data_IF_658877840367
#
_entry.id   IF_658877840367
#
_cell.length_a   1.000
_cell.length_b   1.000
_cell.length_c   1.000
_cell.angle_alpha   90.00
_cell.angle_beta   90.00
_cell.angle_gamma   90.00
#
_symmetry.space_group_name_H-M   'P 1'
#
loop_
_entity.id
_entity.type
_entity.pdbx_description
1 polymer ?
#
# COMPACT_ATOMS: atom_id res chain seq x y z
N UNK A 1 42.96 32.33 -11.76
CA UNK A 1 42.28 30.40 -11.49
C UNK A 1 40.75 30.69 -11.06
N UNK A 2 40.82 31.70 -9.61
CA UNK A 2 39.52 31.73 -8.96
C UNK A 2 38.11 31.80 -9.54
N UNK A 3 38.09 32.82 -10.49
CA UNK A 3 36.60 32.59 -10.86
C UNK A 3 36.05 32.07 -11.60
N UNK A 4 36.62 31.21 -12.67
CA UNK A 4 36.02 30.52 -13.35
C UNK A 4 35.76 29.06 -12.49
N UNK A 5 36.53 28.64 -11.09
CA UNK A 5 36.15 26.85 -10.52
C UNK A 5 35.02 28.18 -9.83
N UNK A 6 34.65 29.25 -9.26
CA UNK A 6 33.78 29.44 -8.39
C UNK A 6 32.60 29.37 -9.29
N UNK A 7 32.24 29.95 -10.23
CA UNK A 7 30.93 29.97 -11.50
C UNK A 7 30.92 28.29 -12.11
N UNK A 8 32.00 27.86 -11.65
CA UNK A 8 31.46 26.59 -12.11
C UNK A 8 30.88 25.45 -10.88
N UNK A 9 31.48 25.68 -9.47
CA UNK A 9 31.03 25.24 -8.36
C UNK A 9 28.99 25.72 -7.97
N UNK A 10 29.04 27.18 -8.54
CA UNK A 10 27.66 27.97 -8.34
C UNK A 10 27.06 27.33 -9.32
N UNK A 11 27.34 27.06 -10.84
CA UNK A 11 26.76 26.27 -11.83
C UNK A 11 26.20 24.15 -11.36
N UNK A 12 27.37 24.05 -10.63
CA UNK A 12 27.08 22.17 -10.15
C UNK A 12 26.24 22.30 -9.24
N UNK A 13 26.33 23.27 -8.03
CA UNK A 13 25.02 23.28 -7.23
C UNK A 13 24.25 23.49 -7.39
N UNK A 14 23.74 24.56 -8.37
CA UNK A 14 22.33 25.01 -8.79
C UNK A 14 21.76 23.66 -9.32
N UNK A 15 22.55 23.17 -10.29
CA UNK A 15 22.12 22.37 -10.92
C UNK A 15 21.49 21.08 -10.32
N UNK A 16 22.41 20.52 -9.16
CA UNK A 16 22.05 19.80 -8.36
C UNK A 16 20.77 19.83 -7.50
N UNK A 17 20.40 21.31 -7.29
CA UNK A 17 19.39 21.55 -6.78
C UNK A 17 17.97 21.78 -7.37
N UNK A 18 17.89 21.85 -8.79
CA UNK A 18 17.17 21.94 -10.00
C UNK A 18 16.71 19.93 -10.19
N UNK A 19 17.66 19.58 -9.76
CA UNK A 19 17.40 18.12 -10.42
C UNK A 19 16.98 17.39 -8.68
N UNK A 20 17.47 17.56 -7.93
CA UNK A 20 16.68 17.02 -6.26
C UNK A 20 15.23 17.79 -6.50
N UNK A 21 15.08 19.02 -6.10
CA UNK A 21 13.71 19.94 -6.54
C UNK A 21 12.54 19.09 -7.63
N UNK A 22 13.41 18.51 -8.69
CA UNK A 22 12.31 18.16 -9.85
C UNK A 22 12.38 16.63 -9.17
N UNK A 23 13.14 16.24 -8.72
CA UNK A 23 12.88 14.18 -8.54
C UNK A 23 11.71 13.70 -7.89
N UNK A 24 11.01 14.54 -6.71
CA UNK A 24 10.48 14.58 -6.00
C UNK A 24 8.98 14.57 -6.48
N UNK A 25 8.63 15.56 -7.46
CA UNK A 25 7.25 15.89 -8.22
C UNK A 25 7.77 14.72 -9.56
N UNK A 26 8.67 14.53 -9.96
CA UNK A 26 8.56 13.22 -10.94
C UNK A 26 8.72 11.85 -10.61
N UNK A 27 9.14 11.74 -9.21
CA UNK A 27 8.76 10.41 -8.65
C UNK A 27 7.16 10.02 -8.31
N UNK A 28 5.89 11.32 -8.05
CA UNK A 28 4.80 10.98 -7.80
C UNK A 28 4.19 11.27 -9.37
N UNK A 29 4.33 11.12 -10.41
CA UNK A 29 3.70 11.89 -11.88
C UNK A 29 4.03 10.38 -12.48
N UNK A 30 4.97 9.23 -11.91
CA UNK A 30 4.59 8.00 -12.82
C UNK A 30 3.49 6.88 -12.24
N UNK A 31 2.93 6.31 -13.23
CA UNK A 31 2.11 5.39 -12.73
C UNK A 31 2.68 3.87 -12.71
N UNK A 32 2.77 3.39 -11.48
CA UNK A 32 3.09 2.40 -10.86
C UNK A 32 2.03 1.48 -11.80
N UNK A 33 2.97 -0.10 -12.58
CA UNK A 33 1.79 -0.80 -13.26
C UNK A 33 2.12 -2.20 -12.59
N UNK A 34 1.24 -3.06 -12.10
CA UNK A 34 1.04 -4.11 -11.69
C UNK A 34 1.42 -4.83 -12.12
N UNK A 35 2.43 -5.50 -11.03
CA UNK A 35 3.17 -6.87 -11.74
C UNK A 35 2.25 -7.92 -12.12
N UNK A 36 2.77 -8.39 -13.38
CA UNK A 36 1.75 -9.26 -14.45
C UNK A 36 1.79 -10.65 -13.34
N UNK A 37 2.37 -11.12 -12.37
CA UNK A 37 3.37 -12.29 -11.49
C UNK A 37 1.40 -12.33 -10.12
N UNK A 38 1.52 -10.89 -10.44
CA UNK A 38 0.66 -10.36 -8.67
C UNK A 38 -1.24 -10.79 -9.83
N UNK A 39 -0.98 -9.64 -11.36
CA UNK A 39 -2.24 -10.04 -11.87
C UNK A 39 -2.69 -11.58 -12.28
N UNK A 40 -1.71 -12.27 -12.29
CA UNK A 40 -1.98 -13.73 -12.42
C UNK A 40 -2.55 -14.42 -11.00
N UNK A 41 -2.01 -14.58 -10.34
CA UNK A 41 -2.25 -15.07 -9.50
C UNK A 41 -3.39 -14.54 -8.39
N UNK A 42 -3.80 -13.31 -8.29
CA UNK A 42 -4.74 -13.12 -8.10
C UNK A 42 -6.31 -13.43 -8.65
N UNK A 43 -6.94 -14.56 -7.99
CA UNK A 43 -8.26 -14.81 -8.76
C UNK A 43 -9.35 -14.18 -8.54
N UNK A 44 -9.75 -13.58 -7.58
CA UNK A 44 -10.74 -12.91 -7.22
C UNK A 44 -11.01 -11.22 -8.19
N UNK A 45 -11.74 -11.56 -9.38
CA UNK A 45 -12.06 -10.40 -10.16
C UNK A 45 -12.72 -9.44 -9.50
N UNK A 46 -13.23 -9.03 -8.48
CA UNK A 46 -13.10 -7.86 -7.85
C UNK A 46 -11.96 -7.07 -7.00
N UNK A 47 -11.46 -8.33 -6.48
CA UNK A 47 -9.60 -7.67 -6.28
C UNK A 47 -9.32 -7.37 -7.14
N UNK A 48 -9.29 -7.94 -8.34
CA UNK A 48 -8.45 -7.42 -9.47
C UNK A 48 -8.53 -5.67 -9.85
N UNK A 49 -10.14 -5.23 -9.93
CA UNK A 49 -10.42 -4.07 -10.25
C UNK A 49 -9.63 -3.17 -9.28
N UNK A 50 -9.64 -3.36 -7.94
CA UNK A 50 -8.84 -2.92 -6.53
C UNK A 50 -7.58 -2.89 -6.91
N UNK A 51 -6.61 -3.46 -7.65
CA UNK A 51 -5.19 -4.09 -7.36
C UNK A 51 -4.60 -2.36 -7.97
N UNK A 52 -4.76 -1.61 -8.95
CA UNK A 52 -4.39 0.11 -9.10
C UNK A 52 -4.34 0.76 -7.67
N UNK A 53 -5.86 0.36 -7.10
CA UNK A 53 -5.62 1.09 -5.93
C UNK A 53 -4.69 1.01 -4.68
N UNK A 54 -4.29 -0.71 -4.22
CA UNK A 54 -3.87 -1.01 -3.75
C UNK A 54 -2.50 -0.73 -4.14
N UNK A 55 -1.97 -0.63 -5.29
CA UNK A 55 -0.62 -0.72 -5.46
C UNK A 55 -0.10 0.76 -5.59
N UNK A 56 -0.88 1.70 -5.99
CA UNK A 56 -0.33 2.97 -5.44
C UNK A 56 -0.82 3.80 -4.02
N UNK A 57 -0.98 2.71 -3.21
CA UNK A 57 -1.32 3.22 -1.78
C UNK A 57 -1.02 2.48 -0.38
N UNK A 58 -0.99 1.25 -1.08
CA UNK A 58 -0.35 0.20 0.35
C UNK A 58 0.31 -0.34 -0.26
N UNK A 59 0.69 -0.84 -1.72
CA UNK A 59 2.24 -1.99 -1.42
C UNK A 59 3.53 -1.77 -1.55
N UNK A 60 3.66 -0.16 -1.57
CA UNK A 60 5.14 0.25 -1.74
C UNK A 60 5.79 -0.56 -0.07
N UNK A 61 4.69 -0.64 0.96
CA UNK A 61 5.10 -1.10 2.16
C UNK A 61 4.90 -2.62 2.35
N UNK A 62 3.82 -3.01 2.02
CA UNK A 62 2.99 -4.73 2.09
C UNK A 62 3.24 -5.62 0.82
N UNK A 63 4.40 -5.00 -0.26
CA UNK A 63 4.53 -5.94 -0.95
C UNK A 63 6.76 -6.34 -1.02
N UNK A 64 6.43 -7.06 -0.95
CA UNK A 64 7.86 -7.51 -0.78
C UNK A 64 9.11 -7.70 -2.03
N UNK A 65 8.12 -7.45 -3.17
CA UNK A 65 8.60 -7.31 -4.83
C UNK A 65 8.22 -5.50 -4.89
N UNK A 66 7.83 -4.43 -4.49
CA UNK A 66 7.69 -3.50 -4.46
C UNK A 66 9.36 -2.58 -4.38
N UNK A 67 9.05 -1.65 -6.02
CA UNK A 67 9.89 -0.72 -6.10
C UNK A 67 10.16 0.22 -5.35
N UNK A 68 11.19 0.48 -4.47
CA UNK A 68 11.40 1.85 -3.63
C UNK A 68 11.89 3.08 -5.06
N UNK A 69 11.27 3.90 -3.72
CA UNK A 69 12.11 5.11 -5.09
C UNK A 69 13.31 5.36 -4.61
N UNK A 70 14.13 6.04 -5.59
CA UNK A 70 15.59 6.17 -5.44
C UNK A 70 16.08 6.93 -4.45
N UNK A 71 15.29 7.65 -3.50
CA UNK A 71 15.76 8.04 -1.94
C UNK A 71 16.14 7.15 -1.16
N UNK A 72 15.16 6.02 -0.89
CA UNK A 72 15.47 5.02 -0.30
C UNK A 72 16.45 4.48 0.29
N UNK A 73 17.83 4.90 -1.22
CA UNK A 73 18.98 4.04 -0.61
C UNK A 73 19.95 5.31 -0.19
N UNK A 74 19.12 6.25 0.13
CA UNK A 74 20.57 7.58 0.23
C UNK A 74 20.97 7.65 1.85
N UNK A 75 22.22 7.47 1.96
CA UNK A 75 22.31 8.10 3.41
C UNK A 75 21.83 8.86 4.45
N UNK A 76 21.56 8.15 5.43
CA UNK A 76 20.75 9.43 6.39
C UNK A 76 19.34 8.78 6.44
N UNK A 77 18.72 8.50 5.47
CA UNK A 77 17.06 8.08 5.26
C UNK A 77 17.02 6.62 5.25
N UNK A 78 18.36 5.90 4.86
CA UNK A 78 17.87 4.21 4.11
C UNK A 78 17.05 3.45 5.21
N UNK A 79 18.32 3.89 6.90
CA UNK A 79 17.99 2.78 7.51
C UNK A 79 16.22 3.34 7.98
N UNK A 80 15.95 4.42 8.07
CA UNK A 80 14.20 4.38 8.71
C UNK A 80 13.60 4.21 7.70
N UNK A 81 13.76 4.22 6.51
CA UNK A 81 12.76 3.34 5.29
C UNK A 81 12.41 1.64 5.12
N UNK A 82 13.78 1.17 5.65
CA UNK A 82 14.36 -0.10 5.85
C UNK A 82 13.00 -0.56 6.97
N UNK A 83 13.32 0.03 8.29
CA UNK A 83 12.61 -0.49 9.47
C UNK A 83 11.46 -0.27 9.32
N UNK A 84 11.12 0.93 8.46
CA UNK A 84 9.52 0.92 8.70
C UNK A 84 8.58 0.14 7.14
N UNK A 85 9.31 -0.21 6.43
CA UNK A 85 8.80 -1.08 5.77
C UNK A 85 8.81 -2.92 6.48
N UNK A 86 10.00 -2.83 6.72
CA UNK A 86 10.18 -4.00 7.86
C UNK A 86 9.18 -4.35 9.13
N UNK A 87 8.37 -3.36 9.51
CA UNK A 87 7.49 -3.09 10.18
C UNK A 87 6.19 -3.49 9.25
N UNK A 88 5.88 -2.38 8.36
CA UNK A 88 4.95 -2.70 7.64
C UNK A 88 4.74 -4.21 7.40
N UNK A 89 5.49 -4.95 6.68
CA UNK A 89 5.41 -6.54 6.20
C UNK A 89 5.33 -7.47 7.53
N UNK A 90 5.53 -6.79 8.73
CA UNK A 90 5.38 -7.84 9.67
C UNK A 90 4.14 -7.58 10.01
N UNK A 91 3.35 -6.26 9.90
CA UNK A 91 1.53 -5.78 10.49
C UNK A 91 0.79 -7.17 9.23
N UNK A 92 1.21 -7.07 7.75
CA UNK A 92 1.23 -7.34 6.75
C UNK A 92 1.62 -7.48 5.41
N UNK A 93 1.77 -8.90 4.86
CA UNK A 93 2.59 -9.10 3.77
C UNK A 93 1.30 -9.75 2.95
N UNK A 94 1.11 -9.23 1.78
CA UNK A 94 0.30 -8.96 0.52
C UNK A 94 0.68 -10.31 -0.06
N UNK A 95 2.10 -10.49 -0.65
CA UNK A 95 2.94 -11.95 -1.99
C UNK A 95 2.51 -12.69 -0.26
N UNK A 96 2.04 -13.05 0.96
CA UNK A 96 1.74 -14.73 1.90
C UNK A 96 0.51 -14.70 1.09
N UNK A 97 -0.13 -13.70 1.88
CA UNK A 97 -1.74 -13.89 1.94
C UNK A 97 -2.30 -14.19 0.67
N UNK A 98 -2.43 -13.07 -0.46
CA UNK A 98 -3.21 -13.10 -1.53
C UNK A 98 -2.62 -14.40 -2.72
N UNK A 99 -1.65 -15.17 -2.25
CA UNK A 99 -0.82 -15.53 -3.32
C UNK A 99 -0.94 -17.17 -2.76
N UNK A 100 -2.01 -17.18 -1.66
CA UNK A 100 -2.01 -18.81 -1.06
C UNK A 100 -2.94 -19.05 -0.91
N UNK A 101 -4.24 -18.27 -0.78
CA UNK A 101 -5.63 -18.64 -1.27
C UNK A 101 -6.57 -17.53 -0.85
N UNK A 102 -7.63 -17.92 0.08
CA UNK A 102 -9.09 -16.44 0.88
C UNK A 102 -8.13 -16.07 1.59
N UNK A 103 -8.22 -14.26 1.42
CA UNK A 103 -7.26 -13.49 2.37
C UNK A 103 -8.14 -13.61 3.52
N UNK A 104 -7.16 -13.65 5.10
CA UNK A 104 -7.42 -14.03 5.85
C UNK A 104 -8.60 -12.80 6.68
N UNK A 105 -9.61 -12.84 7.39
CA UNK A 105 -10.47 -12.17 8.20
C UNK A 105 -9.55 -11.31 8.81
N UNK A 106 -8.42 -11.55 9.64
CA UNK A 106 -7.51 -10.84 10.33
C UNK A 106 -7.28 -9.77 9.43
N UNK A 107 -6.82 -10.08 8.13
CA UNK A 107 -6.20 -8.85 7.10
C UNK A 107 -7.45 -8.25 6.59
N UNK A 108 -8.34 -8.68 6.37
CA UNK A 108 -9.57 -7.86 5.82
C UNK A 108 -9.79 -6.70 7.10
N UNK A 109 -10.01 -6.98 8.52
CA UNK A 109 -10.08 -6.64 9.48
C UNK A 109 -9.45 -4.99 9.99
N UNK A 110 -7.71 -5.40 9.08
CA UNK A 110 -6.97 -4.62 9.36
C UNK A 110 -6.93 -3.72 7.94
N UNK A 111 -7.48 -3.54 7.20
CA UNK A 111 -7.39 -3.51 6.00
C UNK A 111 -8.66 -2.00 6.22
N UNK A 112 -9.80 -3.09 6.51
CA UNK A 112 -10.90 -1.82 7.35
C UNK A 112 -10.53 -0.80 8.25
N UNK A 113 -9.84 -1.37 9.32
CA UNK A 113 -9.57 -0.51 10.41
C UNK A 113 -8.83 0.99 9.99
N UNK A 114 -7.93 0.15 9.09
CA UNK A 114 -7.11 1.94 8.97
C UNK A 114 -7.79 2.89 7.56
N UNK A 115 -8.14 2.02 6.37
CA UNK A 115 -9.33 3.05 5.79
C UNK A 115 -10.28 3.76 6.58
N UNK A 116 -10.95 2.76 7.98
CA UNK A 116 -11.92 4.08 8.74
C UNK A 116 -11.22 5.19 9.36
N UNK A 117 -9.77 4.37 9.92
CA UNK A 117 -9.15 5.76 10.79
C UNK A 117 -8.43 6.62 9.76
N UNK A 118 -8.33 6.13 8.58
CA UNK A 118 -7.68 6.91 7.77
C UNK A 118 -6.15 7.29 8.10
N UNK A 119 -5.60 6.17 8.87
CA UNK A 119 -4.70 6.02 9.20
C UNK A 119 -3.31 5.67 7.87
N UNK A 120 -3.82 5.16 6.90
CA UNK A 120 -2.94 4.29 6.11
C UNK A 120 -3.21 5.22 4.80
N UNK A 121 -2.19 6.01 4.49
CA UNK A 121 -0.59 5.60 4.52
C UNK A 121 -0.21 6.47 5.32
N UNK A 122 0.96 6.25 6.05
CA UNK A 122 1.40 7.20 7.35
C UNK A 122 1.53 8.63 6.80
N UNK A 123 1.11 9.57 7.82
CA UNK A 123 1.36 10.89 7.31
C UNK A 123 2.64 11.72 6.86
N UNK A 124 3.64 10.94 7.37
CA UNK A 124 4.92 11.49 6.89
C UNK A 124 5.35 10.50 5.67
N UNK A 125 4.90 9.33 4.77
CA UNK A 125 4.61 8.91 3.89
C UNK A 125 4.04 9.96 3.14
N UNK A 126 2.51 10.40 3.34
CA UNK A 126 1.95 11.04 2.17
C UNK A 126 2.75 12.89 1.73
N UNK A 127 3.73 13.28 2.97
CA UNK A 127 4.44 14.26 2.80
C UNK A 127 5.52 14.39 1.40
N UNK A 128 5.63 12.90 1.28
CA UNK A 128 6.80 12.70 -0.01
C UNK A 128 6.06 12.02 -1.05
N UNK A 129 4.97 11.33 -0.86
CA UNK A 129 3.73 10.81 -1.89
C UNK A 129 2.40 11.36 -1.90
N UNK A 130 2.39 12.60 -1.97
CA UNK A 130 0.40 12.81 -1.72
C UNK A 130 -0.14 12.38 -2.50
N UNK A 131 -0.22 11.74 -3.99
CA UNK A 131 -0.86 10.83 -4.22
C UNK A 131 -1.06 9.13 -3.48
N UNK A 132 -0.40 9.42 -2.53
CA UNK A 132 -0.42 7.77 -1.92
C UNK A 132 -2.03 7.73 -1.25
N UNK A 133 -2.75 9.29 -0.78
CA UNK A 133 -3.47 9.44 -0.45
C UNK A 133 -4.64 8.47 -0.53
N UNK A 134 -5.32 7.70 0.55
CA UNK A 134 -6.44 6.73 -0.43
C UNK A 134 -7.90 8.23 -0.11
N UNK A 135 -8.44 8.02 -1.22
CA UNK A 135 -10.08 9.18 -1.32
C UNK A 135 -11.26 8.34 -0.63
N UNK A 136 -11.90 8.72 -0.43
CA UNK A 136 -13.35 8.56 0.04
C UNK A 136 -13.84 7.54 -1.10
N UNK A 137 -13.37 7.51 -2.00
CA UNK A 137 -14.32 6.72 -3.04
C UNK A 137 -13.49 5.69 -3.33
N UNK A 138 -11.92 5.79 -3.46
CA UNK A 138 -11.12 4.29 -2.87
C UNK A 138 -11.82 3.56 -2.17
N UNK A 139 -11.39 4.67 -0.80
CA UNK A 139 -12.31 3.60 0.45
C UNK A 139 -13.46 2.64 0.48
N UNK A 140 -14.38 3.47 0.00
CA UNK A 140 -15.55 2.80 -0.34
C UNK A 140 -15.65 1.48 -0.98
N UNK A 141 -14.89 1.81 -2.06
CA UNK A 141 -14.43 0.79 -3.16
C UNK A 141 -14.03 -0.96 -2.28
N UNK A 142 -12.89 -0.35 -1.65
CA UNK A 142 -12.45 -1.60 -0.89
C UNK A 142 -13.28 -2.11 0.40
N UNK A 143 -13.92 -1.01 1.18
CA UNK A 143 -15.15 -1.42 2.04
C UNK A 143 -16.29 -2.32 1.72
N UNK A 144 -16.14 -1.97 0.82
CA UNK A 144 -17.80 -2.69 -0.38
C UNK A 144 -16.93 -4.39 -0.70
N UNK A 145 -15.95 -4.47 -0.55
CA UNK A 145 -15.35 -5.77 -1.62
C UNK A 145 -14.89 -6.49 -0.09
N UNK A 146 -14.33 -6.01 0.82
CA UNK A 146 -14.36 -6.28 2.27
C UNK A 146 -15.94 -6.89 2.28
N UNK A 147 -16.88 -5.75 2.63
CA UNK A 147 -18.08 -6.94 3.07
C UNK A 147 -18.66 -7.67 1.70
N UNK A 148 -18.26 -7.84 0.83
CA UNK A 148 -18.80 -8.87 -0.18
C UNK A 148 -17.96 -10.30 0.24
N UNK A 149 -16.92 -10.02 0.40
CA UNK A 149 -15.51 -11.07 0.82
C UNK A 149 -16.22 -11.65 1.82
N UNK A 150 -16.67 -10.87 3.23
CA UNK A 150 -17.16 -12.33 4.04
C UNK A 150 -18.62 -12.31 4.44
N UNK A 151 -19.35 -11.82 3.54
CA UNK A 151 -20.75 -12.42 3.05
C UNK A 151 -20.70 -13.38 2.33
N UNK A 152 -19.93 -13.82 1.54
CA UNK A 152 -19.54 -14.86 0.87
C UNK A 152 -18.76 -15.89 1.39
N UNK A 153 -18.05 -15.51 2.17
CA UNK A 153 -17.29 -16.40 3.29
C UNK A 153 -18.39 -17.04 4.15
N UNK A 154 -19.48 -16.58 4.63
CA UNK A 154 -20.10 -16.82 5.81
C UNK A 154 -21.50 -16.63 5.27
N UNK A 155 -21.44 -17.06 4.37
CA UNK A 155 -23.03 -17.18 3.77
C UNK A 155 -24.23 -16.17 3.82
N UNK A 156 -24.05 -14.90 4.43
CA UNK A 156 -24.48 -13.71 4.77
C UNK A 156 -25.09 -12.64 3.80
N UNK A 157 -25.49 -12.06 3.96
CA UNK A 157 -26.24 -11.16 3.22
C UNK A 157 -25.22 -10.05 3.52
N UNK A 158 -24.67 -8.90 2.25
CA UNK A 158 -23.92 -8.35 2.05
C UNK A 158 -23.86 -7.01 2.48
N UNK A 159 -25.11 -6.67 2.77
CA UNK A 159 -26.12 -5.37 3.24
C UNK A 159 -26.28 -6.05 5.13
N UNK A 160 -25.85 -7.00 5.60
CA UNK A 160 -25.98 -7.21 6.86
C UNK A 160 -24.90 -6.40 7.67
N UNK A 161 -25.43 -6.02 8.60
CA UNK A 161 -24.95 -5.14 9.81
C UNK A 161 -23.35 -5.77 10.44
N UNK A 162 -23.35 -6.88 10.36
CA UNK A 162 -22.49 -8.07 10.74
C UNK A 162 -20.96 -7.88 9.69
N UNK A 163 -21.50 -8.38 8.91
CA UNK A 163 -20.13 -8.48 7.44
C UNK A 163 -19.22 -6.65 7.64
N UNK A 164 -20.09 -5.28 8.24
CA UNK A 164 -19.75 -4.44 7.88
C UNK A 164 -19.04 -3.87 9.60
N UNK A 165 -18.64 -4.97 10.37
CA UNK A 165 -18.08 -4.75 11.94
C UNK A 165 -16.50 -4.75 11.14
N UNK A 166 -16.04 -3.62 12.29
CA UNK A 166 -14.46 -4.13 11.97
C UNK A 166 -13.46 -5.19 12.02
N UNK A 167 -14.01 -5.88 12.98
CA UNK A 167 -14.21 -7.55 13.11
C UNK A 167 -15.52 -8.30 13.43
N UNK A 168 -15.25 -9.43 12.54
CA UNK A 168 -16.28 -10.24 12.34
C UNK A 168 -15.93 -10.82 13.60
N UNK A 169 -17.44 -11.29 14.64
CA UNK A 169 -17.25 -12.67 15.18
C UNK A 169 -16.61 -13.66 15.19
N UNK A 170 -15.79 -14.08 15.91
CA UNK A 170 -15.59 -15.61 15.82
C UNK A 170 -16.96 -16.65 15.48
N UNK A 171 -16.68 -17.27 14.06
CA UNK A 171 -17.12 -18.25 13.98
C UNK A 171 -17.16 -19.33 14.60
N UNK A 172 -17.91 -20.01 14.98
CA UNK A 172 -17.89 -21.61 15.50
C UNK A 172 -17.27 -22.34 14.74
N UNK A 173 -16.06 -22.81 15.50
CA UNK A 173 -14.57 -23.72 14.44
C UNK A 173 -15.98 -24.96 13.86
N UNK A 174 -15.46 -25.70 12.75
CA UNK A 174 -16.25 -26.56 12.38
C UNK A 174 -15.59 -27.85 13.57
N UNK A 175 -16.41 -28.20 14.13
CA UNK A 175 -15.87 -29.41 14.89
C UNK A 175 -15.79 -30.70 13.98
N UNK A 176 -14.28 -30.87 13.90
CA UNK A 176 -13.99 -32.28 12.96
C UNK A 176 -14.78 -33.38 13.35
N UNK A 177 -15.22 -33.94 12.22
CA UNK A 177 -15.74 -35.33 12.11
C UNK A 177 -15.61 -36.00 13.50
N UNK A 178 -16.02 -36.96 14.00
CA UNK A 178 -15.71 -37.86 15.12
C UNK A 178 -14.84 -39.23 14.48
#
# INVERSE_FOLDING_TARGET
MGKRNLIIGGAVVAGLAIVAGLALPLSNLGMREVDAIFLEKVQDPALKELLPIFKNKCLDCHSTGAQLPFYAGLPGISGQVQADRKKALAWWDVDLEWLEGDIPEASLAKIQQVLEDGNMPPMMYKTLHWKSSVTDEESQAILSWIRSKRAKANGLDPTDKLVSRSVLPMQKRPVPPA
#
